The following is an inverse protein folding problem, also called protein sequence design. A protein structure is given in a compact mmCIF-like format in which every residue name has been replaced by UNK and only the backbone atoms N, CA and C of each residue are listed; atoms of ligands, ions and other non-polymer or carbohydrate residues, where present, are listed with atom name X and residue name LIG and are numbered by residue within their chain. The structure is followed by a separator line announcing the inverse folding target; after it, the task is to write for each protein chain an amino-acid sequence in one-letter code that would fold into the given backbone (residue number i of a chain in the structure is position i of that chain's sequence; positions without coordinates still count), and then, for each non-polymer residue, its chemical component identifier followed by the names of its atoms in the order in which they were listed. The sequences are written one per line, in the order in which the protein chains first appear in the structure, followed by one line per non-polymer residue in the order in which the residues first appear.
data_IF_978220651909
#
_entry.id   IF_978220651909
#
_cell.length_a   1.000
_cell.length_b   1.000
_cell.length_c   1.000
_cell.angle_alpha   90.00
_cell.angle_beta   90.00
_cell.angle_gamma   90.00
#
_symmetry.space_group_name_H-M   'P 1'
#
loop_
_entity.id
_entity.type
_entity.pdbx_description
1 polymer ?
#
# COMPACT_ATOMS: atom_id res chain seq x y z
N UNK A 1 32.31 -18.89 17.81
CA UNK A 1 31.57 -18.67 16.49
C UNK A 1 30.39 -18.32 17.42
N UNK A 2 29.32 -17.29 17.66
CA UNK A 2 28.90 -17.10 17.96
C UNK A 2 27.08 -17.10 17.70
N UNK A 3 26.55 -17.65 16.51
CA UNK A 3 25.42 -17.60 15.70
C UNK A 3 24.29 -16.93 16.52
N UNK A 4 24.15 -15.29 16.16
CA UNK A 4 23.22 -14.86 16.90
C UNK A 4 21.90 -15.08 15.68
N UNK A 5 20.95 -15.82 16.62
CA UNK A 5 19.54 -15.98 16.00
C UNK A 5 18.49 -14.92 16.38
N UNK A 6 18.38 -13.55 15.11
CA UNK A 6 17.82 -12.41 15.36
C UNK A 6 16.79 -12.85 16.17
N UNK A 7 16.33 -12.61 17.30
CA UNK A 7 14.60 -12.30 17.26
C UNK A 7 13.46 -12.16 16.74
N UNK A 8 12.30 -12.49 16.14
CA UNK A 8 11.07 -12.45 15.48
C UNK A 8 10.99 -10.65 15.59
N UNK A 9 11.03 -10.17 16.62
CA UNK A 9 10.80 -9.28 17.20
C UNK A 9 11.83 -8.10 16.57
N UNK A 10 12.38 -8.56 16.22
CA UNK A 10 14.23 -7.20 16.16
C UNK A 10 13.47 -7.06 14.67
N UNK A 11 13.04 -8.60 13.96
CA UNK A 11 13.40 -8.88 12.13
C UNK A 11 11.30 -7.54 11.73
N UNK A 12 10.72 -7.52 12.71
CA UNK A 12 9.41 -7.09 13.17
C UNK A 12 9.68 -5.86 12.78
N UNK A 13 10.41 -5.66 13.94
CA UNK A 13 10.34 -3.92 14.22
C UNK A 13 10.93 -2.68 12.82
N UNK A 14 12.14 -3.91 12.26
CA UNK A 14 12.76 -3.10 10.82
C UNK A 14 11.77 -2.97 9.90
N UNK A 15 11.29 -3.73 9.86
CA UNK A 15 9.95 -3.80 8.71
C UNK A 15 9.24 -2.69 8.42
N UNK A 16 8.24 -2.59 10.10
CA UNK A 16 7.32 -1.65 10.09
C UNK A 16 7.71 -0.36 10.66
N UNK A 17 8.74 -0.01 10.56
CA UNK A 17 9.63 1.46 11.02
C UNK A 17 9.58 1.97 9.73
N UNK A 18 10.06 1.10 8.35
CA UNK A 18 10.32 1.77 6.95
C UNK A 18 8.65 2.23 6.29
N UNK A 19 7.66 0.71 6.87
CA UNK A 19 6.34 1.51 6.09
C UNK A 19 6.07 2.69 7.00
N UNK A 20 5.92 2.77 8.09
CA UNK A 20 5.41 3.85 9.21
C UNK A 20 5.91 5.04 8.52
N UNK A 21 8.02 4.91 8.39
CA UNK A 21 8.63 6.27 8.09
C UNK A 21 8.29 6.85 6.89
N UNK A 22 7.60 6.24 5.92
CA UNK A 22 7.18 6.52 4.76
C UNK A 22 5.98 7.48 4.71
N UNK A 23 4.53 6.60 5.60
CA UNK A 23 3.58 7.42 6.08
C UNK A 23 3.42 8.57 6.84
N UNK A 24 4.37 8.94 7.38
CA UNK A 24 4.62 10.00 8.01
C UNK A 24 5.01 11.16 6.92
N UNK A 25 5.49 10.79 5.71
CA UNK A 25 6.20 11.68 4.64
C UNK A 25 5.84 11.99 3.31
N UNK A 26 4.79 10.48 2.97
CA UNK A 26 4.66 10.60 1.47
C UNK A 26 3.34 10.26 1.75
N UNK A 27 2.84 10.17 0.59
CA UNK A 27 1.54 9.72 0.42
C UNK A 27 1.25 7.78 0.06
N UNK A 28 0.45 6.77 0.93
CA UNK A 28 1.30 5.29 0.53
C UNK A 28 -0.32 4.91 0.19
N UNK A 29 -0.10 4.05 -0.57
CA UNK A 29 -0.96 3.07 -0.61
C UNK A 29 -0.64 1.29 -0.13
N UNK A 30 -1.88 0.73 0.64
CA UNK A 30 -1.56 -0.29 0.73
C UNK A 30 -2.47 -1.36 0.35
N UNK A 31 -1.71 -2.46 -0.80
CA UNK A 31 -2.55 -3.26 -1.64
C UNK A 31 -2.33 -4.46 -1.64
N UNK A 32 -3.09 -5.53 -1.85
CA UNK A 32 -2.69 -6.99 -2.63
C UNK A 32 -3.37 -7.32 -3.17
N UNK A 33 -3.15 -8.67 -4.15
CA UNK A 33 -4.15 -9.12 -5.23
C UNK A 33 -4.36 -10.63 -4.48
N UNK A 34 -3.81 -11.12 -3.17
CA UNK A 34 -4.44 -12.41 -3.17
C UNK A 34 -6.08 -12.20 -2.47
N UNK A 35 -6.69 -13.14 -3.42
CA UNK A 35 -8.33 -13.22 -2.67
C UNK A 35 -8.66 -14.37 -3.06
N UNK A 36 -9.44 -14.54 -2.12
CA UNK A 36 -10.23 -16.59 -2.17
C UNK A 36 -10.72 -16.73 -2.94
N UNK A 37 -11.63 -16.34 -3.93
CA UNK A 37 -12.50 -16.53 -5.40
C UNK A 37 -12.63 -15.54 -6.16
N UNK A 38 -13.24 -15.67 -7.43
CA UNK A 38 -13.10 -15.60 -8.36
C UNK A 38 -14.56 -13.86 -8.47
N UNK A 39 -15.15 -13.19 -9.21
CA UNK A 39 -16.38 -12.68 -8.83
C UNK A 39 -17.41 -13.98 -9.16
N UNK A 40 -17.31 -14.65 -9.81
CA UNK A 40 -18.22 -15.69 -9.74
C UNK A 40 -18.28 -16.11 -8.51
N UNK A 41 -17.54 -16.37 -7.17
CA UNK A 41 -17.44 -17.55 -6.25
C UNK A 41 -16.86 -18.46 -6.37
N UNK A 42 -15.65 -18.38 -7.62
CA UNK A 42 -14.95 -20.13 -8.13
C UNK A 42 -13.35 -20.02 -7.13
N UNK A 43 -13.37 -20.56 -6.38
CA UNK A 43 -12.30 -20.01 -5.22
C UNK A 43 -10.73 -20.53 -6.17
N UNK A 44 -9.61 -19.06 -5.79
CA UNK A 44 -8.22 -19.46 -6.75
C UNK A 44 -7.71 -20.32 -5.67
N UNK A 45 -6.68 -21.19 -6.55
CA UNK A 45 -5.66 -21.94 -5.88
C UNK A 45 -4.32 -20.90 -5.70
N UNK A 46 -3.75 -21.42 -4.71
CA UNK A 46 -2.70 -20.83 -3.93
C UNK A 46 -1.70 -20.62 -5.10
N UNK A 47 -1.32 -20.87 -6.33
CA UNK A 47 -0.57 -20.56 -7.09
C UNK A 47 -1.47 -19.28 -8.17
N UNK A 48 -2.77 -19.77 -8.34
CA UNK A 48 -3.02 -18.10 -8.92
C UNK A 48 -3.26 -17.23 -8.03
N UNK A 49 -3.53 -17.02 -6.71
CA UNK A 49 -3.09 -16.02 -5.74
C UNK A 49 -1.87 -15.37 -6.16
N UNK A 50 -0.87 -16.35 -5.78
CA UNK A 50 0.26 -15.51 -6.17
C UNK A 50 0.72 -15.11 -7.29
N UNK A 51 0.55 -16.01 -8.46
CA UNK A 51 0.17 -15.11 -9.75
C UNK A 51 -0.34 -13.95 -9.99
N UNK A 52 -1.33 -14.07 -9.51
CA UNK A 52 -2.38 -12.49 -9.35
C UNK A 52 -1.22 -10.97 -8.55
N UNK A 53 -1.14 -12.00 -7.67
CA UNK A 53 0.19 -10.85 -6.87
C UNK A 53 1.48 -10.21 -7.39
N UNK A 54 1.86 -11.58 -8.18
CA UNK A 54 3.05 -10.99 -9.10
C UNK A 54 3.00 -10.23 -10.38
N UNK A 55 1.96 -10.55 -10.77
CA UNK A 55 1.06 -9.49 -11.83
C UNK A 55 1.03 -7.87 -11.29
N UNK A 56 0.33 -7.60 -10.28
CA UNK A 56 0.81 -6.86 -9.26
C UNK A 56 1.45 -5.83 -8.86
N UNK A 57 2.94 -6.70 -8.41
CA UNK A 57 3.82 -6.09 -8.40
C UNK A 57 4.43 -5.76 -10.07
N UNK A 58 4.33 -6.36 -10.61
CA UNK A 58 4.96 -5.84 -12.12
C UNK A 58 4.28 -4.95 -12.18
N UNK A 59 3.10 -4.68 -12.28
CA UNK A 59 2.35 -3.36 -12.40
C UNK A 59 3.23 -1.83 -11.67
N UNK A 60 3.31 -2.44 -10.24
CA UNK A 60 3.73 -1.56 -8.81
C UNK A 60 4.88 -1.06 -9.89
N UNK A 61 5.69 -1.89 -10.25
CA UNK A 61 7.13 -1.94 -10.62
C UNK A 61 7.31 -0.83 -12.25
N UNK A 62 5.99 -1.42 -13.18
CA UNK A 62 6.37 -0.93 -14.35
C UNK A 62 5.94 0.70 -14.25
N UNK A 63 5.11 0.81 -13.16
CA UNK A 63 4.87 2.66 -12.75
C UNK A 63 5.88 3.58 -12.48
N UNK A 64 6.99 2.57 -11.93
CA UNK A 64 8.11 3.48 -11.67
C UNK A 64 8.15 3.68 -10.03
N UNK A 65 7.35 3.43 -9.23
CA UNK A 65 7.20 3.76 -7.91
C UNK A 65 7.97 3.11 -6.85
N UNK A 66 8.00 3.65 -6.00
CA UNK A 66 8.76 2.88 -4.70
C UNK A 66 8.13 1.69 -4.26
N UNK A 67 8.67 0.29 -3.75
CA UNK A 67 7.47 -0.19 -2.80
C UNK A 67 8.13 -1.28 -1.94
N UNK A 68 7.42 -1.10 -0.51
CA UNK A 68 8.15 -1.89 0.54
C UNK A 68 7.06 -3.14 0.22
N UNK A 69 7.96 -4.11 0.04
CA UNK A 69 6.82 -5.19 -0.14
C UNK A 69 6.78 -6.53 0.88
N UNK A 70 5.80 -6.15 1.51
CA UNK A 70 5.48 -7.70 3.14
C UNK A 70 5.12 -8.74 2.91
N UNK A 71 5.23 -9.10 3.78
CA UNK A 71 4.77 -10.85 4.38
C UNK A 71 4.34 -10.60 5.71
N UNK A 72 2.77 -10.81 4.96
CA UNK A 72 2.25 -11.29 6.38
C UNK A 72 1.19 -12.58 6.46
N UNK A 73 0.57 -12.66 7.52
CA UNK A 73 0.11 -14.20 7.71
C UNK A 73 -0.99 -14.46 8.55
N UNK A 74 -1.84 -15.09 8.31
CA UNK A 74 -2.63 -15.97 9.72
C UNK A 74 -2.52 -17.40 9.91
N UNK A 75 -2.99 -17.94 11.10
CA UNK A 75 -3.05 -19.17 11.04
C UNK A 75 -4.34 -19.95 11.04
N UNK A 76 -4.64 -20.33 10.12
CA UNK A 76 -5.43 -21.76 9.66
C UNK A 76 -6.05 -22.80 10.86
N UNK A 77 -6.57 -23.10 10.73
CA UNK A 77 -7.00 -24.13 11.87
C UNK A 77 -6.63 -24.16 13.07
N UNK A 78 -6.04 -22.42 13.51
CA UNK A 78 -5.42 -22.21 14.71
C UNK A 78 -6.70 -23.14 16.11
N UNK A 79 -5.78 -23.82 17.02
CA UNK A 79 -6.02 -24.60 18.17
C UNK A 79 -6.62 -26.13 17.55
N UNK A 80 -5.94 -26.68 16.19
CA UNK A 80 -6.50 -27.83 16.08
C UNK A 80 -4.76 -28.74 15.81
N UNK A 81 -4.69 -29.85 15.36
CA UNK A 81 -3.66 -30.32 15.00
C UNK A 81 -2.88 -29.92 13.45
N UNK A 82 -4.10 -29.47 12.87
CA UNK A 82 -4.15 -29.03 11.19
C UNK A 82 -3.68 -27.64 11.26
N UNK A 83 -3.17 -26.89 12.30
CA UNK A 83 -2.95 -25.59 12.46
C UNK A 83 -1.57 -25.35 11.20
N UNK A 84 -1.86 -24.65 10.34
CA UNK A 84 -1.22 -24.10 8.81
C UNK A 84 -0.98 -22.70 8.95
N UNK A 85 0.31 -21.82 9.28
CA UNK A 85 0.63 -20.43 9.00
C UNK A 85 0.48 -20.82 7.35
N UNK A 86 -0.32 -19.77 6.60
CA UNK A 86 -0.32 -18.89 5.43
C UNK A 86 0.39 -17.56 5.64
N UNK A 87 1.00 -17.94 4.76
CA UNK A 87 1.97 -16.40 4.57
C UNK A 87 1.11 -15.84 3.08
N UNK A 88 0.78 -14.25 3.17
CA UNK A 88 0.78 -13.50 1.79
C UNK A 88 1.78 -12.68 1.91
N UNK A 89 1.76 -12.43 0.67
CA UNK A 89 2.32 -10.96 -0.17
C UNK A 89 1.63 -9.98 0.06
N UNK A 90 1.62 -8.68 0.82
CA UNK A 90 1.15 -7.36 0.33
C UNK A 90 2.73 -6.01 0.19
N UNK A 91 1.62 -4.99 -0.53
CA UNK A 91 2.86 -4.28 -0.94
C UNK A 91 2.17 -2.77 0.18
N UNK A 92 2.99 -2.00 0.30
CA UNK A 92 3.15 -0.80 0.57
C UNK A 92 3.46 -0.05 -0.39
N UNK A 93 2.81 0.87 -1.06
CA UNK A 93 3.50 1.61 -2.50
C UNK A 93 3.47 3.51 -1.78
N UNK A 94 4.61 3.64 -2.47
CA UNK A 94 4.92 5.06 -2.03
C UNK A 94 5.18 5.89 -2.72
N UNK A 95 4.42 6.93 -2.90
CA UNK A 95 4.33 8.21 -4.16
C UNK A 95 5.52 9.20 -3.79
N UNK A 96 6.52 8.64 -4.40
CA UNK A 96 7.75 9.60 -5.03
C UNK A 96 7.95 9.87 -6.21
N UNK A 97 6.44 10.23 -7.19
CA UNK A 97 6.45 10.05 -8.38
C UNK A 97 5.48 11.05 -9.16
N UNK A 98 4.52 10.87 -8.60
CA UNK A 98 3.02 11.34 -9.10
C UNK A 98 2.52 12.50 -8.20
N UNK A 99 1.23 13.11 -9.03
CA UNK A 99 0.60 14.00 -8.24
C UNK A 99 0.04 12.88 -7.11
N UNK A 100 -0.56 13.94 -6.31
CA UNK A 100 -1.66 13.09 -5.20
C UNK A 100 -2.61 12.21 -5.66
N UNK A 101 -3.43 13.18 -6.75
CA UNK A 101 -4.94 12.42 -7.64
C UNK A 101 -4.07 11.92 -8.39
N UNK A 102 -3.57 11.60 -9.28
CA UNK A 102 -2.96 11.11 -10.01
C UNK A 102 -2.21 9.25 -9.59
N UNK A 103 -1.69 9.88 -8.23
CA UNK A 103 -1.39 7.97 -7.56
C UNK A 103 -2.62 7.53 -6.79
N UNK A 104 -3.48 8.49 -6.46
CA UNK A 104 -4.79 7.85 -5.92
C UNK A 104 -5.75 7.13 -7.12
N UNK A 105 -5.89 7.36 -8.37
CA UNK A 105 -6.17 7.07 -9.74
C UNK A 105 -5.36 5.79 -9.51
N UNK A 106 -4.09 5.81 -9.72
CA UNK A 106 -3.20 4.51 -9.94
C UNK A 106 -3.48 3.26 -8.91
N UNK A 107 -3.37 3.91 -7.83
CA UNK A 107 -3.98 2.93 -6.64
C UNK A 107 -5.44 2.19 -7.17
N UNK A 108 -6.12 3.44 -6.96
CA UNK A 108 -7.81 2.53 -7.58
C UNK A 108 -7.77 1.69 -9.12
N UNK A 109 -7.22 1.99 -10.02
CA UNK A 109 -6.92 1.16 -10.87
C UNK A 109 -6.42 -0.38 -10.62
N UNK A 110 -5.17 -0.03 -9.82
CA UNK A 110 -4.69 -1.44 -9.84
C UNK A 110 -5.84 -2.54 -8.90
N UNK A 111 -6.75 -1.72 -7.79
CA UNK A 111 -7.74 -2.51 -7.16
C UNK A 111 -8.63 -2.95 -8.27
N UNK A 112 -8.93 -2.02 -8.76
CA UNK A 112 -10.08 -2.57 -10.11
C UNK A 112 -9.74 -3.77 -11.31
N UNK A 113 -8.16 -3.15 -11.56
CA UNK A 113 -7.70 -4.59 -11.76
C UNK A 113 -7.51 -6.38 -11.59
N UNK A 114 -6.86 -5.76 -10.05
CA UNK A 114 -7.01 -7.27 -9.51
C UNK A 114 -8.11 -7.57 -8.85
N UNK A 115 -9.57 -6.98 -8.59
CA UNK A 115 -10.63 -7.18 -7.79
C UNK A 115 -10.53 -7.20 -6.68
N UNK A 116 -10.22 -6.44 -6.11
CA UNK A 116 -10.12 -5.99 -4.53
C UNK A 116 -11.08 -5.24 -4.19
N UNK A 117 -11.55 -5.49 -3.15
CA UNK A 117 -13.20 -4.53 -2.75
C UNK A 117 -12.29 -3.23 -2.46
N UNK A 118 -11.42 -3.22 -1.59
CA UNK A 118 -11.06 -1.90 -1.42
C UNK A 118 -8.92 -1.76 -1.68
N UNK A 119 -8.57 -0.36 -1.19
CA UNK A 119 -7.23 0.19 -1.45
C UNK A 119 -7.04 0.81 -0.35
N UNK A 120 -6.22 0.53 0.89
CA UNK A 120 -5.78 1.77 2.09
C UNK A 120 -5.07 2.97 1.19
N UNK A 121 -5.29 3.73 1.09
CA UNK A 121 -4.31 5.21 1.26
C UNK A 121 -4.14 5.80 2.26
N UNK A 122 -2.89 6.22 2.60
CA UNK A 122 -2.41 7.26 3.86
C UNK A 122 -1.89 8.15 3.05
N UNK A 123 -2.05 10.06 3.60
CA UNK A 123 -1.74 10.92 3.52
C UNK A 123 -1.31 11.36 4.86
N UNK A 124 -0.20 12.13 4.89
CA UNK A 124 0.45 12.80 6.15
C UNK A 124 -0.14 14.49 5.78
N UNK A 125 -0.91 14.50 6.95
CA UNK A 125 -1.42 16.07 6.89
C UNK A 125 -0.69 16.59 8.24
N UNK A 126 0.69 17.27 7.62
CA UNK A 126 1.53 17.89 8.81
C UNK A 126 0.42 19.22 9.72
N UNK A 127 0.33 19.54 10.61
CA UNK A 127 -0.13 20.09 11.35
C UNK A 127 0.61 21.64 11.30
N UNK A 128 -0.02 22.39 10.40
CA UNK A 128 0.37 24.02 9.85
C UNK A 128 0.05 24.91 10.85
N UNK A 129 1.42 25.68 10.79
CA UNK A 129 1.51 27.11 11.83
C UNK A 129 0.32 27.78 11.17
N UNK A 130 0.12 29.11 12.04
CA UNK A 130 -0.61 30.32 11.77
C UNK A 130 -0.33 31.05 9.69
N UNK A 131 1.49 30.81 10.32
CA UNK A 131 2.37 30.84 8.93
C UNK A 131 1.91 30.15 7.79
N UNK A 132 1.16 28.87 8.09
CA UNK A 132 1.31 27.97 6.83
C UNK A 132 2.52 26.81 6.59
N UNK A 133 3.33 27.21 7.11
CA UNK A 133 4.54 26.63 7.43
C UNK A 133 4.67 25.28 8.12
N UNK A 134 4.61 24.08 8.32
CA UNK A 134 4.54 22.50 8.81
C UNK A 134 4.97 22.63 10.40
N UNK A 135 4.63 22.77 11.13
CA UNK A 135 4.81 22.98 12.95
C UNK A 135 6.16 21.77 13.37
N UNK A 136 7.26 22.20 13.39
CA UNK A 136 8.19 21.44 13.59
C UNK A 136 8.44 21.18 14.90
N UNK A 137 7.92 20.05 15.25
CA UNK A 137 7.76 19.35 16.99
C UNK A 137 6.21 18.87 17.43
N UNK A 138 5.26 19.19 16.13
CA UNK A 138 4.13 18.47 16.24
C UNK A 138 4.09 17.14 15.50
N UNK A 139 3.26 16.07 16.30
CA UNK A 139 2.64 15.20 15.65
C UNK A 139 2.34 15.66 14.62
N UNK A 140 2.34 14.61 13.08
CA UNK A 140 2.27 14.62 11.91
C UNK A 140 1.06 13.77 11.75
N UNK A 141 -0.37 14.10 12.00
CA UNK A 141 -1.86 13.68 11.40
C UNK A 141 -2.10 12.93 10.26
N UNK A 142 -2.18 11.66 10.55
CA UNK A 142 -2.13 10.50 8.48
C UNK A 142 -3.52 10.41 8.50
N UNK A 143 -4.06 10.75 7.72
CA UNK A 143 -5.34 10.50 7.39
C UNK A 143 -5.02 9.04 6.66
N UNK A 144 -5.89 8.23 7.00
CA UNK A 144 -6.32 6.94 6.39
C UNK A 144 -7.65 7.09 5.47
N UNK A 145 -7.74 6.64 4.38
CA UNK A 145 -8.75 6.04 3.33
C UNK A 145 -8.95 4.84 2.69
N UNK A 146 -10.18 4.47 2.81
CA UNK A 146 -10.39 2.94 2.28
C UNK A 146 -11.08 3.53 0.89
N UNK A 147 -10.48 3.20 -0.57
CA UNK A 147 -10.54 3.94 -1.96
C UNK A 147 -11.79 1.93 -2.34
N UNK A 148 -13.15 2.28 -2.41
CA UNK A 148 -13.72 0.98 -3.37
C UNK A 148 -12.09 1.03 -4.85
N UNK A 149 -13.01 0.05 -5.70
CA UNK A 149 -12.82 -0.28 -6.97
C UNK A 149 -13.18 0.93 -7.94
N UNK A 150 -14.03 1.58 -7.43
CA UNK A 150 -15.20 2.87 -8.07
C UNK A 150 -14.23 4.20 -7.83
N UNK A 151 -13.85 4.32 -6.75
CA UNK A 151 -12.84 4.89 -6.28
C UNK A 151 -13.72 6.36 -5.48
N UNK A 152 -14.69 5.48 -4.65
CA UNK A 152 -15.45 6.00 -3.60
C UNK A 152 -14.99 5.90 -2.19
N UNK A 153 -14.95 6.92 -0.93
CA UNK A 153 -14.06 6.77 -0.07
C UNK A 153 -15.21 5.70 1.21
N UNK A 154 -14.85 4.40 1.39
CA UNK A 154 -15.51 4.33 2.50
C UNK A 154 -15.63 4.56 3.63
N UNK A 155 -14.38 4.68 3.91
CA UNK A 155 -13.98 4.83 5.42
C UNK A 155 -12.70 6.12 5.53
N UNK A 156 -12.93 6.90 6.38
CA UNK A 156 -11.78 7.93 6.17
C UNK A 156 -11.56 7.85 8.01
N UNK A 157 -10.34 7.99 8.30
CA UNK A 157 -9.83 7.84 10.41
C UNK A 157 -8.43 8.94 9.87
N UNK A 158 -8.10 9.42 11.16
CA UNK A 158 -7.43 10.32 11.39
C UNK A 158 -6.49 9.21 12.42
N UNK A 159 -4.97 9.70 12.42
CA UNK A 159 -4.19 9.25 13.09
C UNK A 159 -3.08 7.78 12.33
N UNK A 160 -3.65 7.30 10.97
CA UNK A 160 -3.34 6.17 10.79
C UNK A 160 -2.02 5.59 11.19
N UNK A 161 -2.00 4.37 11.34
CA UNK A 161 -0.88 3.86 11.79
C UNK A 161 -0.53 2.50 10.99
N UNK A 162 0.62 1.74 11.36
CA UNK A 162 0.69 0.62 10.61
C UNK A 162 -0.49 -0.51 11.34
N UNK A 163 -0.92 -0.29 12.34
CA UNK A 163 -1.83 -1.31 12.94
C UNK A 163 -3.45 -1.24 11.88
N UNK A 164 -3.40 0.24 11.46
CA UNK A 164 -4.73 0.16 10.83
C UNK A 164 -4.41 -0.23 9.37
N UNK A 165 -3.22 -0.47 8.93
CA UNK A 165 -2.94 -1.42 7.49
C UNK A 165 -3.25 -3.03 7.84
N UNK A 166 -2.46 -3.28 8.90
CA UNK A 166 -3.09 -4.57 9.94
C UNK A 166 -4.18 -5.22 9.94
N UNK A 167 -5.21 -4.26 10.57
CA UNK A 167 -6.50 -4.16 10.69
C UNK A 167 -7.07 -3.93 9.47
N UNK A 168 -6.85 -3.31 8.04
CA UNK A 168 -7.35 -3.29 6.79
C UNK A 168 -7.35 -4.77 5.87
N UNK A 169 -5.93 -5.30 6.08
CA UNK A 169 -5.54 -6.11 5.61
C UNK A 169 -6.71 -7.90 6.17
N UNK A 170 -6.56 -7.68 7.37
CA UNK A 170 -7.89 -8.40 8.60
C UNK A 170 -8.92 -8.43 7.39
N UNK A 171 -9.53 -7.39 7.53
CA UNK A 171 -10.48 -7.35 7.41
C UNK A 171 -10.77 -7.90 5.69
N UNK A 172 -9.91 -7.49 4.87
CA UNK A 172 -10.00 -8.23 3.09
C UNK A 172 -9.70 -9.47 3.45
N UNK A 173 -8.83 -10.16 4.21
CA UNK A 173 -8.97 -11.56 4.39
C UNK A 173 -9.99 -12.18 5.39
N UNK A 174 -10.56 -11.30 5.48
CA UNK A 174 -11.62 -12.01 6.95
C UNK A 174 -10.79 -13.00 8.21
N UNK A 175 -9.65 -13.11 8.32
CA UNK A 175 -8.56 -13.34 8.90
C UNK A 175 -7.76 -12.64 9.66
N UNK A 176 -6.97 -12.85 10.97
CA UNK A 176 -6.47 -12.12 11.37
C UNK A 176 -4.73 -12.25 11.17
N UNK A 177 -4.28 -10.88 10.55
CA UNK A 177 -3.04 -10.68 9.50
C UNK A 177 -2.17 -10.38 10.40
N UNK A 178 -1.17 -10.76 10.42
CA UNK A 178 -0.28 -9.92 10.93
C UNK A 178 0.83 -9.84 9.78
N UNK A 179 1.54 -8.73 10.48
CA UNK A 179 2.91 -8.54 9.39
C UNK A 179 3.85 -9.06 10.09
N UNK A 180 5.13 -9.42 9.13
CA UNK A 180 6.04 -10.82 9.50
C UNK A 180 7.07 -10.12 9.30
N UNK A 181 7.91 -9.79 7.98
CA UNK A 181 8.91 -9.45 7.46
C UNK A 181 8.55 -8.53 6.18
N UNK A 182 9.17 -7.28 5.67
CA UNK A 182 9.23 -6.63 4.52
C UNK A 182 11.03 -6.72 4.02
N UNK A 183 11.09 -6.37 2.60
CA UNK A 183 11.81 -6.33 1.55
C UNK A 183 11.39 -4.77 0.99
N UNK A 184 12.67 -4.27 0.37
CA UNK A 184 12.32 -3.14 -0.30
C UNK A 184 12.57 -2.96 -1.54
N UNK A 185 11.78 -1.81 -2.28
CA UNK A 185 12.13 -2.02 -4.09
C UNK A 185 12.38 -0.74 -4.32
N UNK A 186 13.49 0.01 -4.24
CA UNK A 186 13.23 1.51 -4.35
C UNK A 186 13.82 1.84 -6.20
N UNK A 187 12.99 2.79 -6.49
CA UNK A 187 13.12 3.44 -7.37
C UNK A 187 13.77 5.07 -7.49
N UNK A 188 14.96 5.42 -8.49
CA UNK A 188 15.53 6.57 -7.97
C UNK A 188 14.34 7.80 -8.20
N UNK A 189 14.19 8.33 -6.85
CA UNK A 189 13.65 9.61 -6.79
C UNK A 189 14.06 10.56 -7.94
N UNK A 190 12.46 10.77 -9.04
CA UNK A 190 12.87 11.88 -10.06
C UNK A 190 12.01 13.33 -9.60
N UNK A 191 12.82 14.43 -8.83
CA UNK A 191 12.38 15.70 -8.10
C UNK A 191 11.22 15.95 -9.72
N UNK A 192 9.88 16.08 -8.61
CA UNK A 192 8.83 17.00 -9.66
C UNK A 192 9.55 18.16 -9.84
N UNK A 193 9.71 18.22 -11.06
CA UNK A 193 10.14 19.48 -11.47
C UNK A 193 8.54 20.44 -12.41
N UNK A 194 8.36 21.62 -12.12
CA UNK A 194 7.44 22.28 -12.43
C UNK A 194 8.23 22.87 -14.39
N UNK A 195 7.95 22.76 -15.55
CA UNK A 195 8.15 23.58 -16.16
C UNK A 195 7.73 23.93 -17.30
N UNK A 196 6.97 25.19 -17.87
CA UNK A 196 6.62 26.08 -17.85
C UNK A 196 4.63 25.79 -17.84
N UNK A 197 4.47 25.77 -16.71
CA UNK A 197 2.81 25.63 -15.78
C UNK A 197 2.23 23.88 -16.28
N UNK A 198 3.25 23.10 -16.49
CA UNK A 198 2.79 21.70 -16.54
C UNK A 198 3.64 20.77 -15.45
N UNK A 199 3.39 20.44 -14.49
CA UNK A 199 3.68 19.71 -13.88
C UNK A 199 4.47 18.35 -14.37
N UNK A 200 5.61 17.99 -14.58
CA UNK A 200 6.61 17.19 -15.23
C UNK A 200 5.78 15.51 -14.74
N UNK A 201 5.70 15.16 -13.94
CA UNK A 201 5.23 13.94 -13.15
C UNK A 201 3.33 13.90 -13.79
N UNK A 202 3.19 15.19 -13.88
CA UNK A 202 1.84 15.30 -14.97
C UNK A 202 1.58 14.29 -16.32
N UNK A 203 2.73 15.40 -16.66
CA UNK A 203 2.94 15.06 -18.06
C UNK A 203 3.19 13.16 -18.28
N UNK A 204 4.09 12.64 -17.78
CA UNK A 204 4.79 11.35 -17.55
C UNK A 204 3.01 10.48 -16.98
N UNK A 205 2.47 10.71 -16.35
CA UNK A 205 1.31 9.95 -15.86
C UNK A 205 0.26 9.81 -17.44
N UNK A 206 0.11 11.37 -17.59
CA UNK A 206 -1.09 11.58 -18.98
C UNK A 206 -0.23 10.05 -20.21
N UNK A 207 1.01 10.71 -20.41
CA UNK A 207 1.92 9.79 -21.50
C UNK A 207 1.48 8.22 -21.25
N UNK A 208 1.69 7.70 -20.16
CA UNK A 208 1.85 6.58 -19.69
C UNK A 208 0.24 5.13 -19.28
N UNK A 209 -0.73 6.38 -18.80
CA UNK A 209 -1.97 5.89 -18.23
C UNK A 209 -2.79 7.25 -19.22
N UNK A 210 -3.02 7.38 -20.27
CA UNK A 210 -3.96 7.97 -20.99
C UNK A 210 -5.12 7.79 -20.42
N UNK A 211 -5.92 6.27 -20.45
CA UNK A 211 -7.30 5.99 -19.88
C UNK A 211 -7.12 6.53 -18.41
N UNK A 212 -6.92 6.54 -17.47
CA UNK A 212 -6.82 7.25 -16.27
C UNK A 212 -6.87 8.62 -15.86
N UNK A 213 -6.86 9.50 -17.47
CA UNK A 213 -6.74 11.24 -17.29
C UNK A 213 -8.31 11.68 -17.24
N UNK A 214 -9.40 10.75 -18.02
CA UNK A 214 -10.31 11.17 -18.43
C UNK A 214 -11.73 11.34 -17.28
N UNK A 215 -11.29 10.80 -16.17
CA UNK A 215 -12.10 10.15 -15.38
C UNK A 215 -12.37 11.48 -14.76
N UNK A 216 -13.36 12.54 -15.16
CA UNK A 216 -13.59 14.19 -14.66
C UNK A 216 -13.82 14.18 -13.13
N UNK A 217 -13.42 15.26 -12.35
CA UNK A 217 -13.84 15.40 -10.98
C UNK A 217 -15.33 15.90 -10.99
#
# INVERSE_FOLDING_TARGET
MKIYVKSSESILASSFNRARAHMNRELCAFITAFRDSDESGNPYSLKEKRQRNKELEREIKSSGLTYVKAKGGFIENAGTTNAVRVEEETFCVINNRYAPNDFIKLAIHWCGMFDQDAVLVTEPNPIRRSDGHPDAGKPIDIIGRYYDKHGNVEMEFHNASVKDAEEFFTNLYGKDFVLSSTDIHATESRQIYSVSGRVMAARDFKCKYPELVDIEE
#
